data_IF_968028392588
#
_entry.id   IF_968028392588
#
_cell.length_a   1.000
_cell.length_b   1.000
_cell.length_c   1.000
_cell.angle_alpha   90.00
_cell.angle_beta   90.00
_cell.angle_gamma   90.00
#
_symmetry.space_group_name_H-M   'P 1'
#
loop_
_entity.id
_entity.type
_entity.pdbx_description
1 polymer ?
#
# COMPACT_ATOMS: atom_id res chain seq x y z
N UNK A 1 -10.34 7.67 28.05
CA UNK A 1 -9.20 7.76 27.59
C UNK A 1 -8.95 7.51 25.85
N UNK A 2 -8.51 8.34 24.67
CA UNK A 2 -8.27 7.78 23.25
C UNK A 2 -7.43 6.30 23.03
N UNK A 3 -8.16 5.29 22.54
CA UNK A 3 -7.45 4.21 22.11
C UNK A 3 -6.43 4.62 21.50
N UNK A 4 -6.65 4.94 20.15
CA UNK A 4 -5.81 5.47 19.13
C UNK A 4 -5.05 6.67 18.88
N UNK A 5 -3.79 7.01 18.47
CA UNK A 5 -2.92 7.88 18.08
C UNK A 5 -3.69 8.91 16.35
N UNK A 6 -3.59 9.75 16.51
CA UNK A 6 -4.16 10.58 15.19
C UNK A 6 -3.18 10.44 13.82
N UNK A 7 -3.65 10.21 12.70
CA UNK A 7 -2.29 9.69 12.18
C UNK A 7 -2.44 11.45 11.07
N UNK A 8 -1.68 11.93 10.81
CA UNK A 8 -1.71 13.29 9.93
C UNK A 8 -0.97 13.48 8.33
N UNK A 9 -2.15 13.37 7.53
CA UNK A 9 -1.60 13.61 6.38
C UNK A 9 -0.36 14.57 5.86
N UNK A 10 1.03 14.55 5.57
CA UNK A 10 1.92 15.18 4.79
C UNK A 10 1.59 16.40 3.98
N UNK A 11 0.59 15.93 3.13
CA UNK A 11 0.56 16.68 1.60
C UNK A 11 -0.82 16.77 1.32
N UNK A 12 -1.32 17.03 0.72
CA UNK A 12 -2.87 17.07 0.29
C UNK A 12 -2.65 16.39 -0.98
N UNK A 13 -3.82 15.55 -0.80
CA UNK A 13 -3.93 14.50 -1.97
C UNK A 13 -5.15 14.24 -2.22
N UNK A 14 -4.93 13.86 -3.62
CA UNK A 14 -6.15 13.72 -4.65
C UNK A 14 -6.68 12.47 -5.34
N UNK A 15 -7.20 11.75 -4.69
CA UNK A 15 -7.91 10.42 -5.32
C UNK A 15 -8.51 10.30 -6.45
N UNK A 16 -7.96 9.94 -7.31
CA UNK A 16 -8.22 10.25 -9.04
C UNK A 16 -9.53 8.93 -9.22
N UNK A 17 -9.26 7.92 -8.63
CA UNK A 17 -9.70 6.86 -9.01
C UNK A 17 -10.01 6.00 -8.18
N UNK A 18 -10.02 4.72 -8.11
CA UNK A 18 -10.86 3.78 -7.50
C UNK A 18 -9.84 2.61 -6.93
N UNK A 19 -8.54 2.86 -7.41
CA UNK A 19 -7.19 2.06 -7.09
C UNK A 19 -6.77 2.57 -5.06
N UNK A 20 -6.42 1.60 -4.92
CA UNK A 20 -5.26 1.95 -3.17
C UNK A 20 -4.57 2.99 -3.51
N UNK A 21 -4.33 3.90 -3.10
CA UNK A 21 -2.96 5.13 -3.72
C UNK A 21 -2.04 5.42 -1.84
N UNK A 22 -0.85 5.15 -1.99
CA UNK A 22 -0.44 5.53 -0.63
C UNK A 22 -0.28 6.97 -0.55
N UNK A 23 -0.75 7.22 0.67
CA UNK A 23 -0.41 9.08 1.27
C UNK A 23 0.69 8.99 2.49
N UNK A 24 1.53 9.98 2.06
CA UNK A 24 2.50 10.26 2.85
C UNK A 24 2.06 10.69 4.00
N UNK A 25 2.37 10.49 5.58
CA UNK A 25 2.07 11.26 7.05
C UNK A 25 3.86 11.97 7.45
N UNK A 26 3.64 12.62 8.20
CA UNK A 26 4.53 13.23 8.97
C UNK A 26 5.08 12.22 9.85
N UNK A 27 4.63 11.23 10.91
CA UNK A 27 5.28 10.12 11.47
C UNK A 27 6.84 9.58 10.37
N UNK A 28 7.80 9.23 10.77
CA UNK A 28 8.80 8.30 11.27
C UNK A 28 8.68 7.12 12.10
N UNK A 29 8.99 6.00 11.67
CA UNK A 29 8.82 4.96 13.10
C UNK A 29 10.24 4.74 13.11
N UNK A 30 10.77 4.39 14.53
CA UNK A 30 9.48 3.26 15.38
C UNK A 30 8.63 4.27 16.37
N UNK A 31 7.67 4.15 16.13
CA UNK A 31 6.33 4.54 17.45
C UNK A 31 7.24 4.24 19.04
N UNK A 32 7.42 5.57 19.44
CA UNK A 32 8.09 5.42 20.92
C UNK A 32 6.78 5.81 22.26
N UNK A 33 6.32 4.56 22.85
CA UNK A 33 5.27 4.90 23.51
C UNK A 33 6.20 4.34 24.90
N UNK A 34 5.85 5.64 25.77
CA UNK A 34 6.67 5.09 26.95
C UNK A 34 8.52 4.65 27.42
N UNK A 35 9.14 5.27 26.13
CA UNK A 35 10.48 5.15 25.95
C UNK A 35 10.78 3.44 25.17
N UNK A 36 9.55 2.95 25.04
CA UNK A 36 9.83 2.00 24.32
C UNK A 36 9.13 1.94 22.86
N UNK A 37 10.35 1.32 22.07
CA UNK A 37 9.53 0.82 20.81
C UNK A 37 8.69 -0.04 20.71
N UNK A 38 7.38 0.35 20.15
CA UNK A 38 6.05 -0.14 19.95
C UNK A 38 5.48 -0.64 18.81
N UNK A 39 4.98 -1.88 18.25
CA UNK A 39 4.14 -2.28 17.86
C UNK A 39 3.09 -1.50 17.16
N UNK A 40 2.09 -1.22 15.98
CA UNK A 40 0.98 -0.59 15.72
C UNK A 40 0.42 -1.08 14.78
N UNK A 41 -0.81 -1.12 15.04
CA UNK A 41 -2.36 -1.51 14.18
C UNK A 41 -2.85 -0.14 13.28
N UNK A 42 -2.63 0.69 12.02
CA UNK A 42 -2.88 1.41 11.35
C UNK A 42 -4.54 1.09 10.69
N UNK A 43 -5.20 2.04 11.41
CA UNK A 43 -6.55 1.76 10.57
C UNK A 43 -7.46 3.08 10.39
N UNK A 44 -8.36 3.17 9.81
CA UNK A 44 -9.25 4.47 9.43
C UNK A 44 -9.87 4.95 10.47
N UNK A 45 -10.07 6.10 10.97
CA UNK A 45 -11.13 6.82 11.77
C UNK A 45 -12.25 6.47 11.34
N UNK A 46 -13.77 7.07 12.44
CA UNK A 46 -14.77 6.49 12.28
C UNK A 46 -15.16 7.18 10.76
N UNK A 47 -14.64 9.06 10.92
CA UNK A 47 -14.94 9.83 9.94
C UNK A 47 -14.58 10.23 9.03
N UNK A 48 -13.72 8.88 8.81
CA UNK A 48 -13.02 9.01 7.34
C UNK A 48 -13.84 7.96 6.57
N UNK A 49 -14.81 7.01 7.27
CA UNK A 49 -15.43 6.10 6.49
C UNK A 49 -16.88 6.87 6.23
N UNK A 50 -17.04 8.17 7.12
CA UNK A 50 -18.37 8.58 6.52
C UNK A 50 -17.84 9.66 5.36
N UNK A 51 -16.55 10.24 4.97
CA UNK A 51 -15.83 11.00 4.30
C UNK A 51 -15.85 10.19 2.73
N UNK A 52 -16.42 9.12 2.96
CA UNK A 52 -15.94 7.97 1.66
C UNK A 52 -14.71 7.69 1.17
N UNK A 53 -13.93 7.57 2.73
CA UNK A 53 -12.30 7.06 2.53
C UNK A 53 -12.21 5.83 2.91
N UNK A 54 -11.83 4.97 2.05
CA UNK A 54 -11.74 3.27 3.00
C UNK A 54 -10.18 3.08 3.70
N UNK A 55 -9.79 2.98 4.49
CA UNK A 55 -8.10 2.85 4.59
C UNK A 55 -8.05 1.67 4.90
N UNK A 56 -6.75 1.14 3.91
CA UNK A 56 -6.71 -0.58 4.28
C UNK A 56 -5.67 -0.66 5.37
N UNK A 57 -6.22 -1.61 6.71
CA UNK A 57 -5.56 -1.59 7.49
C UNK A 57 -3.92 -1.69 7.57
N UNK A 58 -2.98 -1.78 8.47
CA UNK A 58 -1.33 -1.98 8.38
C UNK A 58 -1.15 -2.24 9.44
N UNK A 59 -0.26 -3.23 9.62
CA UNK A 59 0.54 -3.57 10.57
C UNK A 59 1.65 -2.63 10.50
N UNK A 60 2.14 -2.11 11.93
CA UNK A 60 3.98 -1.62 12.00
C UNK A 60 4.33 -2.36 12.55
N UNK A 61 5.79 -2.90 12.55
CA UNK A 61 6.28 -3.56 13.39
C UNK A 61 7.23 -2.16 14.38
N UNK A 62 7.44 -2.96 15.57
CA UNK A 62 8.23 -2.24 16.54
C UNK A 62 9.31 -1.52 15.78
N UNK A 63 10.59 -2.49 15.06
CA UNK A 63 11.90 -2.44 14.60
C UNK A 63 11.60 -1.60 13.44
N UNK A 64 10.21 -1.17 12.67
CA UNK A 64 10.14 -0.41 11.80
C UNK A 64 10.32 1.03 11.62
N UNK A 65 11.77 1.27 10.93
CA UNK A 65 11.84 2.98 10.69
C UNK A 65 11.83 3.81 9.97
N UNK A 66 11.06 3.15 8.94
CA UNK A 66 10.42 4.07 7.40
C UNK A 66 9.13 5.05 8.22
N UNK A 67 9.40 5.72 6.63
CA UNK A 67 7.96 6.39 6.89
C UNK A 67 6.59 6.11 6.79
N UNK A 68 5.84 6.42 8.09
CA UNK A 68 4.04 5.63 8.30
C UNK A 68 3.91 6.17 6.79
N UNK A 69 3.19 4.98 6.02
CA UNK A 69 2.06 6.01 5.04
C UNK A 69 0.79 4.90 5.21
N UNK A 70 -0.27 5.77 5.03
CA UNK A 70 -1.05 5.47 4.57
C UNK A 70 -1.85 4.91 3.17
N UNK A 71 -2.63 3.51 3.25
CA UNK A 71 -3.24 3.63 2.38
C UNK A 71 -4.87 3.43 2.21
N UNK A 72 -5.16 3.94 1.28
CA UNK A 72 -6.62 4.61 1.21
C UNK A 72 -7.13 4.25 -0.31
N UNK A 73 -8.12 3.89 -0.76
CA UNK A 73 -9.08 4.27 -1.94
C UNK A 73 -10.37 5.27 -1.53
N UNK A 74 -11.05 5.14 -2.58
CA UNK A 74 -12.74 5.68 -2.26
C UNK A 74 -13.75 5.16 -3.60
N UNK A 75 -14.53 5.19 -3.30
CA UNK A 75 -15.74 4.28 -4.14
C UNK A 75 -16.46 5.73 -4.82
N UNK A 76 -15.68 7.02 -4.36
CA UNK A 76 -16.31 7.71 -4.97
C UNK A 76 -15.27 9.04 -5.53
N UNK A 77 -14.97 8.73 -6.66
CA UNK A 77 -13.50 9.63 -7.49
C UNK A 77 -14.18 11.17 -8.34
N UNK A 78 -13.25 12.30 -7.68
CA UNK A 78 -12.33 12.53 -7.21
C UNK A 78 -12.26 13.25 -5.81
N UNK A 79 -11.80 12.32 -4.18
CA UNK A 79 -11.59 12.38 -3.38
C UNK A 79 -10.41 13.48 -3.32
N UNK A 80 -11.07 14.55 -2.90
CA UNK A 80 -9.64 15.73 -1.96
C UNK A 80 -9.31 15.39 -0.33
N UNK A 81 -8.38 15.05 -0.17
CA UNK A 81 -8.05 14.94 1.37
C UNK A 81 -6.67 16.18 0.96
N UNK A 82 -6.90 17.51 2.50
CA UNK A 82 -6.25 18.22 2.79
C UNK A 82 -4.77 17.71 3.18
N UNK A 83 -3.83 18.74 3.17
CA UNK A 83 -2.99 17.98 3.86
C UNK A 83 -2.89 18.89 5.64
N UNK A 84 -2.34 17.93 6.51
CA UNK A 84 -3.00 17.79 8.10
C UNK A 84 -4.24 17.44 8.15
N UNK A 85 -4.70 16.50 7.38
CA UNK A 85 -5.94 15.64 7.29
C UNK A 85 -5.80 14.30 8.50
N UNK A 86 -6.40 14.51 9.54
CA UNK A 86 -6.17 12.99 10.46
C UNK A 86 -7.38 12.12 10.28
N UNK A 87 -6.74 11.48 9.04
CA UNK A 87 -8.10 10.50 8.43
C UNK A 87 -7.77 8.91 9.11
N UNK A 88 -6.74 8.62 9.61
CA UNK A 88 -6.17 7.29 10.39
C UNK A 88 -5.79 7.28 11.13
N UNK A 89 -5.59 6.34 12.24
CA UNK A 89 -5.10 6.32 13.47
C UNK A 89 -4.36 5.33 13.58
N UNK A 90 -3.28 5.33 14.63
CA UNK A 90 -2.66 4.07 15.32
C UNK A 90 -2.76 3.67 16.32
N UNK A 91 -3.55 2.50 16.73
CA UNK A 91 -3.33 1.68 17.95
C UNK A 91 -2.24 0.67 18.36
N UNK A 92 -1.66 1.39 19.33
CA UNK A 92 -0.39 0.29 19.83
C UNK A 92 -0.56 -1.15 20.24
N UNK A 93 -0.42 -2.20 20.14
CA UNK A 93 -0.30 -3.59 20.10
C UNK A 93 0.71 -4.16 21.01
N UNK A 94 0.00 -4.76 22.18
CA UNK A 94 1.16 -5.69 22.72
C UNK A 94 1.57 -6.43 21.74
N UNK A 95 3.36 -6.67 21.88
CA UNK A 95 3.74 -7.91 20.96
C UNK A 95 4.12 -9.34 21.43
N UNK A 96 2.84 -10.03 21.85
CA UNK A 96 2.39 -10.94 22.71
C UNK A 96 3.61 -12.49 22.10
N UNK A 97 3.74 -12.38 20.46
CA UNK A 97 4.96 -12.89 20.18
C UNK A 97 6.63 -13.27 20.79
N UNK A 98 6.78 -11.53 21.51
CA UNK A 98 7.81 -11.01 21.43
C UNK A 98 8.97 -12.22 22.12
N UNK A 99 8.52 -13.10 23.38
CA UNK A 99 9.28 -13.65 23.75
C UNK A 99 9.71 -15.35 23.27
N UNK A 100 8.95 -15.24 21.89
CA UNK A 100 9.32 -16.42 20.79
C UNK A 100 10.68 -15.78 20.22
N UNK A 101 11.23 -17.14 20.27
CA UNK A 101 12.72 -16.98 19.84
C UNK A 101 13.02 -16.89 18.55
N UNK A 102 13.14 -15.67 17.54
CA UNK A 102 13.52 -16.13 16.53
C UNK A 102 14.33 -16.35 15.94
N UNK A 103 14.19 -17.54 14.73
CA UNK A 103 15.46 -18.72 14.22
C UNK A 103 16.00 -17.78 13.09
N UNK A 104 16.02 -16.69 12.83
CA UNK A 104 16.44 -15.65 11.95
C UNK A 104 16.36 -14.15 12.19
N UNK A 105 17.35 -13.32 12.90
CA UNK A 105 17.86 -12.06 13.04
C UNK A 105 17.62 -11.50 12.23
N UNK A 106 16.46 -10.53 11.31
CA UNK A 106 16.26 -9.64 10.40
C UNK A 106 15.42 -8.42 10.88
N UNK A 107 16.03 -7.39 11.05
CA UNK A 107 15.41 -6.24 11.39
C UNK A 107 14.75 -6.22 10.10
N UNK A 108 13.38 -5.05 10.37
CA UNK A 108 12.82 -4.56 9.51
C UNK A 108 13.39 -3.75 8.90
N UNK A 109 13.86 -2.88 9.48
CA UNK A 109 14.74 -1.27 8.73
C UNK A 109 13.27 -0.27 8.42
N UNK A 110 13.50 -0.05 7.05
CA UNK A 110 12.62 0.79 6.62
C UNK A 110 11.68 0.26 5.27
N UNK A 111 11.74 -1.02 5.09
CA UNK A 111 11.32 -1.99 4.35
C UNK A 111 9.91 -2.26 4.61
N UNK A 112 9.02 -2.29 3.86
CA UNK A 112 7.06 -2.73 3.88
C UNK A 112 6.75 -2.98 2.56
N UNK A 113 5.50 -3.36 2.50
CA UNK A 113 4.84 -3.30 1.70
C UNK A 113 5.16 -4.79 0.80
N UNK A 114 5.65 -5.95 1.25
CA UNK A 114 5.90 -7.06 0.50
C UNK A 114 7.32 -7.11 0.32
N UNK A 115 8.37 -6.15 1.13
CA UNK A 115 9.31 -6.49 0.54
C UNK A 115 10.63 -7.89 0.74
N UNK A 116 10.00 -8.35 1.58
CA UNK A 116 10.54 -9.76 2.09
C UNK A 116 9.62 -10.74 1.35
N UNK A 117 8.83 -10.70 0.59
CA UNK A 117 8.05 -12.29 -0.11
C UNK A 117 7.88 -11.50 -1.92
N UNK A 118 7.21 -12.59 -2.76
CA UNK A 118 7.19 -12.84 -4.06
C UNK A 118 6.30 -11.73 -4.16
N UNK A 119 6.33 -10.91 -5.14
CA UNK A 119 4.77 -9.87 -5.64
C UNK A 119 3.86 -10.39 -6.09
N UNK A 120 2.89 -9.94 -5.40
CA UNK A 120 1.40 -10.23 -5.70
C UNK A 120 1.49 -9.51 -6.95
N UNK A 121 0.97 -10.34 -8.05
CA UNK A 121 1.04 -9.88 -9.52
C UNK A 121 -0.83 -10.16 -9.72
N UNK A 122 -1.40 -9.44 -10.53
CA UNK A 122 -2.64 -9.44 -11.28
C UNK A 122 -2.73 -10.46 -12.22
N UNK A 123 -3.57 -11.72 -11.87
CA UNK A 123 -3.70 -12.43 -12.75
C UNK A 123 -4.85 -12.39 -13.56
N UNK A 124 -5.17 -12.09 -14.97
CA UNK A 124 -6.16 -12.11 -15.71
C UNK A 124 -6.06 -13.51 -16.70
N UNK A 125 -7.60 -14.20 -15.86
CA UNK A 125 -7.84 -15.70 -16.36
C UNK A 125 -7.99 -15.13 -17.98
N UNK A 126 -6.95 -15.40 -18.70
CA UNK A 126 -6.75 -14.94 -20.08
C UNK A 126 -7.54 -16.25 -20.76
N UNK A 127 -8.86 -16.29 -21.05
CA UNK A 127 -8.96 -17.29 -21.74
C UNK A 127 -8.34 -18.18 -23.44
N UNK A 128 -7.41 -16.46 -23.85
CA UNK A 128 -7.24 -16.66 -25.03
C UNK A 128 -5.93 -15.85 -24.83
N UNK A 129 -4.75 -16.29 -25.28
CA UNK A 129 -2.97 -15.54 -25.18
C UNK A 129 -3.38 -13.70 -25.65
N UNK A 130 -3.17 -12.95 -25.58
CA UNK A 130 -3.19 -11.71 -25.95
C UNK A 130 -2.30 -11.40 -27.60
N UNK A 131 -3.22 -11.23 -28.07
CA UNK A 131 -2.54 -11.47 -29.52
C UNK A 131 -2.98 -10.24 -30.43
N UNK A 132 -2.43 -9.57 -31.23
CA UNK A 132 -2.49 -8.84 -32.41
C UNK A 132 -1.92 -9.42 -33.49
N UNK A 133 -2.99 -8.38 -34.45
CA UNK A 133 -2.85 -9.44 -36.19
C UNK A 133 -1.59 -7.89 -36.55
N UNK A 134 -0.71 -8.61 -37.09
CA UNK A 134 0.58 -8.33 -37.54
C UNK A 134 1.17 -8.28 -38.98
N UNK A 135 1.06 -6.81 -39.49
CA UNK A 135 1.45 -7.09 -41.40
C UNK A 135 3.04 -7.35 -41.34
N UNK A 136 3.45 -8.44 -41.72
CA UNK A 136 4.93 -8.14 -42.25
C UNK A 136 5.28 -7.52 -43.51
N UNK A 137 6.25 -7.18 -43.84
CA UNK A 137 6.29 -6.31 -45.24
C UNK A 137 7.81 -7.18 -45.90
N UNK A 138 8.04 -7.57 -46.56
CA UNK A 138 9.62 -7.77 -47.17
C UNK A 138 9.60 -7.86 -48.87
N UNK A 139 10.03 -6.63 -49.45
CA UNK A 139 9.88 -6.04 -50.24
C UNK A 139 8.49 -5.81 -50.58
N UNK A 140 8.13 -6.61 -52.37
CA UNK A 140 6.77 -6.22 -52.43
C UNK A 140 5.47 -7.27 -51.49
N UNK A 141 6.23 -8.34 -51.10
CA UNK A 141 5.40 -9.35 -50.29
C UNK A 141 4.77 -9.05 -48.94
N UNK A 142 3.42 -8.80 -48.89
CA UNK A 142 2.69 -8.67 -47.70
C UNK A 142 1.64 -9.75 -47.00
N UNK A 143 2.44 -9.90 -45.90
CA UNK A 143 1.93 -11.30 -44.87
C UNK A 143 1.50 -10.58 -43.68
N UNK A 144 -0.19 -11.06 -43.50
CA UNK A 144 -0.76 -10.75 -41.90
C UNK A 144 -0.50 -12.25 -41.16
N UNK A 145 0.03 -11.92 -39.96
CA UNK A 145 0.08 -13.42 -38.79
C UNK A 145 -0.65 -12.45 -37.35
N UNK A 146 -0.75 -13.48 -36.66
CA UNK A 146 -0.84 -13.18 -35.40
C UNK A 146 -0.05 -13.40 -34.28
N UNK A 147 0.40 -12.19 -33.55
CA UNK A 147 1.27 -12.23 -33.13
C UNK A 147 1.36 -12.26 -31.47
N UNK A 148 2.28 -12.55 -30.84
CA UNK A 148 1.64 -13.16 -29.39
C UNK A 148 2.08 -11.30 -28.70
N UNK A 149 1.39 -10.66 -28.16
CA UNK A 149 1.82 -9.86 -27.23
C UNK A 149 2.83 -10.29 -26.26
N UNK A 150 3.85 -9.80 -25.56
CA UNK A 150 4.87 -10.32 -24.83
C UNK A 150 4.78 -8.64 -24.06
N UNK A 151 3.81 -8.45 -22.96
CA UNK A 151 3.63 -7.29 -21.66
C UNK A 151 5.02 -7.12 -20.92
N UNK A 152 6.06 -8.36 -20.91
CA UNK A 152 7.16 -7.61 -20.05
C UNK A 152 6.92 -7.13 -18.34
N UNK A 153 6.63 -8.58 -17.61
CA UNK A 153 6.94 -7.92 -16.55
C UNK A 153 7.45 -7.48 -16.55
#
# INVERSE_FOLDING_TARGET
GSLGLDLETAVATTLIDTRPQKISTTSIGPLIINGTATGALLIGRSSSGLKGLIILPRLIDADYTGQIVIVAHTPFPPTHIPARSKVAQLIPVPHLAAAIPVTLERTRGSAGFGSTGAATMLTLAMGQRPSVTVTLQHGSERRSLMALLDTRA
#
